data_IF_251285795028
#
_entry.id   IF_251285795028
#
_cell.length_a   1.000
_cell.length_b   1.000
_cell.length_c   1.000
_cell.angle_alpha   90.00
_cell.angle_beta   90.00
_cell.angle_gamma   90.00
#
_symmetry.space_group_name_H-M   'P 1'
#
loop_
_entity.id
_entity.type
_entity.pdbx_description
1 polymer ?
#
# COMPACT_ATOMS: atom_id res chain seq x y z
N UNK A 1 4.48 14.83 -2.36
CA UNK A 1 3.11 14.60 -3.88
C UNK A 1 1.85 15.21 -3.98
N UNK A 2 1.36 15.93 -4.53
CA UNK A 2 0.29 16.78 -4.53
C UNK A 2 -0.42 16.36 -5.56
N UNK A 3 -2.29 16.12 -5.14
CA UNK A 3 -3.39 15.58 -6.30
C UNK A 3 -3.32 14.38 -6.28
N UNK A 4 -4.88 14.12 -6.80
CA UNK A 4 -5.62 13.06 -6.48
C UNK A 4 -5.18 11.89 -7.24
N UNK A 5 -4.45 10.79 -6.69
CA UNK A 5 -3.96 9.43 -7.45
C UNK A 5 -4.62 8.50 -6.50
N UNK A 6 -3.90 7.29 -6.83
CA UNK A 6 -4.02 5.55 -6.03
C UNK A 6 -2.51 5.78 -5.84
N UNK A 7 -2.46 5.34 -4.37
CA UNK A 7 -0.87 4.39 -4.71
C UNK A 7 -0.75 3.51 -4.08
N UNK A 8 0.12 2.58 -4.53
CA UNK A 8 -0.09 1.03 -4.04
C UNK A 8 1.15 0.83 -4.16
N UNK A 9 1.42 -0.05 -2.90
CA UNK A 9 3.16 -0.36 -2.54
C UNK A 9 2.91 -2.12 -1.81
N UNK A 10 4.38 -2.49 -1.76
CA UNK A 10 4.42 -3.65 -1.03
C UNK A 10 3.72 -3.43 0.71
N UNK A 11 3.56 -4.24 1.16
CA UNK A 11 3.52 -4.49 2.41
C UNK A 11 4.49 -5.45 3.35
N UNK A 12 4.93 -5.33 3.93
CA UNK A 12 6.65 -6.40 4.69
C UNK A 12 6.49 -6.26 5.89
N UNK A 13 6.15 -4.97 6.60
CA UNK A 13 6.16 -4.31 7.84
C UNK A 13 5.23 -3.66 8.65
N UNK A 14 5.16 -3.05 9.56
CA UNK A 14 4.47 -2.46 9.84
C UNK A 14 4.78 -0.61 9.91
N UNK A 15 6.20 -0.86 9.76
CA UNK A 15 7.00 0.64 9.53
C UNK A 15 6.29 1.39 8.15
N UNK A 16 5.78 0.78 7.07
CA UNK A 16 5.44 1.87 6.05
C UNK A 16 4.46 2.03 5.96
N UNK A 17 3.45 1.78 6.91
CA UNK A 17 2.04 2.49 7.53
C UNK A 17 1.72 3.91 7.70
N UNK A 18 3.38 4.04 8.84
CA UNK A 18 3.85 5.52 9.05
C UNK A 18 4.47 6.43 8.32
N UNK A 19 5.61 5.20 7.43
CA UNK A 19 6.04 5.91 6.87
C UNK A 19 5.34 6.86 5.69
N UNK A 20 5.14 6.30 4.86
CA UNK A 20 4.60 6.30 3.34
C UNK A 20 3.48 7.45 3.79
N UNK A 21 2.72 7.86 4.94
CA UNK A 21 2.07 8.62 5.30
C UNK A 21 2.31 10.35 4.85
N UNK A 22 3.51 11.05 5.90
CA UNK A 22 4.16 12.29 5.52
C UNK A 22 4.27 12.89 4.38
N UNK A 23 4.18 12.15 3.74
CA UNK A 23 4.68 12.13 1.66
C UNK A 23 4.11 12.42 1.03
N UNK A 24 2.38 12.89 1.43
CA UNK A 24 1.40 13.33 0.76
C UNK A 24 0.72 14.27 1.65
N UNK A 25 0.24 15.19 0.92
CA UNK A 25 -0.18 16.52 1.50
C UNK A 25 -1.81 16.21 2.28
N UNK A 26 -2.63 15.11 2.23
CA UNK A 26 -3.46 14.94 2.65
C UNK A 26 -3.86 13.10 1.93
N UNK A 27 -3.31 12.07 2.91
CA UNK A 27 -2.90 11.37 2.21
C UNK A 27 -4.72 10.32 2.76
N UNK A 28 -5.15 9.61 2.07
CA UNK A 28 -5.66 8.89 2.93
C UNK A 28 -5.83 7.46 2.91
N UNK A 29 -5.32 6.23 3.65
CA UNK A 29 -4.71 4.94 3.82
C UNK A 29 -6.22 3.99 4.20
N UNK A 30 -6.09 2.95 3.23
CA UNK A 30 -7.04 2.01 2.96
C UNK A 30 -6.66 0.68 4.32
N UNK A 31 -7.13 0.66 5.16
CA UNK A 31 -6.89 -0.09 6.38
C UNK A 31 -8.13 -1.18 6.79
N UNK A 32 -7.29 -2.54 7.40
CA UNK A 32 -8.72 -3.40 7.88
C UNK A 32 -9.19 -2.98 8.88
N UNK A 33 -10.77 -2.66 9.37
CA UNK A 33 -11.80 -2.66 9.92
C UNK A 33 -11.52 -2.58 11.61
N UNK A 34 -10.59 -3.70 11.65
CA UNK A 34 -10.24 -4.19 12.95
C UNK A 34 -9.24 -3.40 14.04
N UNK A 35 -8.72 -2.75 12.56
CA UNK A 35 -7.62 -1.82 13.21
C UNK A 35 -8.29 -0.27 13.70
N UNK A 36 -9.05 0.11 13.70
CA UNK A 36 -10.54 0.96 14.59
C UNK A 36 -10.36 1.00 15.54
N UNK A 37 -10.59 -0.31 16.10
CA UNK A 37 -10.74 -0.80 17.41
C UNK A 37 -9.58 -0.86 18.34
N UNK A 38 -8.16 -0.48 17.51
CA UNK A 38 -6.95 0.04 19.10
C UNK A 38 -7.36 1.07 18.97
N UNK A 39 -7.10 1.43 20.30
CA UNK A 39 -7.62 2.74 21.84
C UNK A 39 -5.97 3.23 20.66
N UNK A 40 -5.86 4.91 20.92
CA UNK A 40 -5.70 5.86 20.17
C UNK A 40 -5.54 5.97 18.52
N UNK A 41 -4.63 4.25 17.97
CA UNK A 41 -4.59 4.14 16.54
C UNK A 41 -5.97 4.03 15.85
N UNK A 42 -7.25 3.85 16.57
CA UNK A 42 -8.45 3.85 16.02
C UNK A 42 -8.89 5.29 15.62
N UNK A 43 -8.81 6.00 16.94
CA UNK A 43 -9.22 7.55 16.60
C UNK A 43 -8.11 8.08 16.04
N UNK A 44 -7.43 7.74 15.30
CA UNK A 44 -6.51 8.49 14.54
C UNK A 44 -7.13 8.30 13.02
N UNK A 45 -7.23 7.30 13.05
CA UNK A 45 -8.03 7.04 11.36
C UNK A 45 -9.24 7.15 11.35
N UNK A 46 -9.83 7.41 12.35
CA UNK A 46 -11.62 8.21 12.30
C UNK A 46 -11.36 9.55 12.00
N UNK A 47 -10.40 10.67 12.85
CA UNK A 47 -10.22 11.94 13.01
C UNK A 47 -9.54 12.43 11.37
N UNK A 48 -8.52 11.41 11.00
CA UNK A 48 -8.00 11.17 9.70
C UNK A 48 -8.77 10.90 8.30
N UNK A 49 -9.90 9.97 8.72
CA UNK A 49 -11.23 9.88 7.83
C UNK A 49 -10.42 8.73 6.68
N UNK A 50 -9.52 7.82 7.06
CA UNK A 50 -9.30 6.75 6.62
C UNK A 50 -10.37 5.77 6.19
N UNK A 51 -9.93 5.06 5.35
CA UNK A 51 -10.96 4.02 4.53
C UNK A 51 -10.51 2.58 5.32
N UNK A 52 -11.66 2.03 5.87
CA UNK A 52 -11.50 0.93 7.01
C UNK A 52 -12.24 -0.05 6.05
N UNK A 53 -11.64 -1.32 6.20
CA UNK A 53 -12.41 -2.24 4.82
C UNK A 53 -12.82 -3.69 5.90
N UNK A 54 -14.09 -4.00 5.70
CA UNK A 54 -14.76 -5.10 6.10
C UNK A 54 -14.26 -6.47 5.21
N UNK A 55 -12.75 -6.94 5.23
CA UNK A 55 -12.79 -7.88 4.01
C UNK A 55 -13.53 -9.24 4.05
N UNK A 56 -14.03 -9.93 5.28
CA UNK A 56 -15.00 -10.52 4.95
C UNK A 56 -16.06 -10.74 4.62
N UNK A 57 -16.75 -9.16 4.31
CA UNK A 57 -17.92 -9.01 3.63
C UNK A 57 -17.77 -8.97 1.86
N UNK A 58 -16.77 -9.76 1.70
CA UNK A 58 -16.75 -9.94 0.11
C UNK A 58 -17.09 -8.60 -0.94
N UNK A 59 -17.41 -9.00 -1.66
CA UNK A 59 -18.19 -7.89 -2.59
C UNK A 59 -19.01 -6.88 -2.14
N UNK A 60 -19.81 -7.06 -1.20
CA UNK A 60 -20.05 -5.49 -0.65
C UNK A 60 -19.00 -4.45 0.26
N UNK A 61 -18.04 -5.09 0.74
CA UNK A 61 -16.92 -4.93 1.07
C UNK A 61 -15.99 -3.71 0.05
N UNK A 62 -15.89 -4.21 -0.86
CA UNK A 62 -15.70 -3.68 -2.42
C UNK A 62 -16.24 -2.64 -2.96
N UNK A 63 -17.84 -2.60 -2.68
CA UNK A 63 -18.46 -2.11 -2.93
C UNK A 63 -18.63 -0.35 -2.22
N UNK A 64 -18.34 -0.65 -1.12
CA UNK A 64 -18.04 0.15 -0.13
C UNK A 64 -16.54 0.48 -0.13
N UNK A 65 -15.51 0.16 -0.49
CA UNK A 65 -14.17 0.74 -0.83
C UNK A 65 -14.60 1.89 -2.25
N UNK A 66 -14.87 1.41 -2.84
CA UNK A 66 -14.94 2.10 -4.19
C UNK A 66 -15.60 3.14 -3.63
N UNK A 67 -16.93 3.48 -3.07
CA UNK A 67 -17.91 4.39 -2.98
C UNK A 67 -17.26 5.48 -1.86
N UNK A 68 -16.06 4.78 -1.32
CA UNK A 68 -15.48 5.84 0.10
C UNK A 68 -14.25 6.33 -0.57
N UNK A 69 -14.00 5.76 -1.76
CA UNK A 69 -12.89 5.98 -2.44
C UNK A 69 -13.00 7.21 -3.48
N UNK A 70 -13.86 7.43 -4.33
CA UNK A 70 -14.33 8.26 -4.87
C UNK A 70 -14.76 9.92 -3.87
N UNK A 71 -15.73 9.64 -2.99
CA UNK A 71 -15.41 10.64 -1.58
C UNK A 71 -14.02 11.45 -1.66
N UNK A 72 -12.88 10.64 -1.67
CA UNK A 72 -12.12 11.01 -0.73
C UNK A 72 -11.18 11.20 -2.09
N UNK A 73 -10.95 10.72 -3.26
CA UNK A 73 -10.71 11.70 -4.43
C UNK A 73 -11.39 12.90 -4.96
N UNK A 74 -12.81 12.53 -5.08
CA UNK A 74 -13.31 14.22 -5.26
C UNK A 74 -12.86 15.71 -4.03
N UNK A 75 -11.98 14.80 -3.17
CA UNK A 75 -11.35 16.05 -2.26
C UNK A 75 -10.04 16.23 -2.23
N UNK A 76 -10.18 16.11 -3.79
CA UNK A 76 -8.20 15.79 -4.02
C UNK A 76 -6.94 15.36 -3.27
N UNK A 77 -7.75 14.18 -2.66
CA UNK A 77 -6.61 13.40 -1.62
C UNK A 77 -6.12 12.16 -2.50
N UNK A 78 -4.89 12.12 -2.35
CA UNK A 78 -4.37 10.13 -2.27
C UNK A 78 -4.71 9.16 -1.84
N UNK A 79 -5.02 8.34 -2.64
CA UNK A 79 -5.73 7.15 -1.36
C UNK A 79 -4.20 6.06 -1.47
N UNK A 80 -3.87 5.52 -0.43
CA UNK A 80 -3.10 4.69 -0.13
C UNK A 80 -3.14 3.32 -0.17
N UNK A 81 -2.99 2.25 -0.43
CA UNK A 81 -3.41 0.53 -0.62
C UNK A 81 -2.19 -0.31 -0.36
N UNK A 82 -2.64 -1.06 0.22
CA UNK A 82 -1.52 -2.09 0.22
C UNK A 82 -2.15 -3.75 -0.68
N UNK A 83 -1.93 -3.49 -1.64
CA UNK A 83 -2.76 -4.59 -2.84
C UNK A 83 -2.89 -5.93 -2.40
N UNK A 84 -2.18 -6.16 -0.98
CA UNK A 84 -1.61 -7.70 -0.59
C UNK A 84 -2.96 -7.78 0.46
N UNK A 85 -2.94 -6.59 1.14
CA UNK A 85 -3.92 -6.33 2.22
C UNK A 85 -3.73 -6.97 3.27
N UNK A 86 -2.42 -7.75 3.50
CA UNK A 86 -1.45 -8.18 4.52
C UNK A 86 -0.16 -7.86 5.09
N UNK A 87 0.58 -8.20 5.90
CA UNK A 87 2.17 -8.28 5.36
C UNK A 87 2.53 -9.04 5.30
N UNK A 88 3.41 -9.17 3.95
CA UNK A 88 4.24 -10.42 3.72
C UNK A 88 5.62 -10.32 3.94
N UNK A 89 6.23 -11.42 4.17
CA UNK A 89 7.95 -11.58 4.02
C UNK A 89 8.33 -11.06 3.27
N UNK A 90 9.47 -10.88 2.99
CA UNK A 90 10.48 -10.54 1.61
C UNK A 90 10.60 -11.69 0.52
N UNK A 91 10.30 -13.04 1.07
CA UNK A 91 10.55 -14.13 -0.11
C UNK A 91 8.82 -14.74 0.25
N UNK A 92 8.01 -14.23 0.36
CA UNK A 92 6.59 -14.61 0.34
C UNK A 92 6.36 -14.68 -1.04
N UNK A 93 5.49 -15.06 -1.80
CA UNK A 93 4.67 -15.29 -3.22
C UNK A 93 3.65 -14.18 -2.92
N UNK A 94 3.71 -13.06 -4.38
CA UNK A 94 2.64 -12.15 -4.12
C UNK A 94 1.61 -12.70 -4.29
N UNK A 95 0.03 -11.61 -3.82
CA UNK A 95 -1.01 -12.35 -3.18
C UNK A 95 -1.76 -11.09 -3.51
N UNK A 96 -2.17 -10.57 -4.54
CA UNK A 96 -2.93 -9.41 -5.10
C UNK A 96 -4.22 -9.21 -4.69
N UNK A 97 -5.00 -8.67 -3.55
CA UNK A 97 -6.18 -8.99 -3.92
C UNK A 97 -7.57 -7.68 -5.05
N UNK A 98 -8.57 -8.21 -4.78
CA UNK A 98 -9.15 -7.57 -5.70
C UNK A 98 -9.43 -5.91 -5.55
N UNK A 99 -8.86 -5.32 -4.34
CA UNK A 99 -9.02 -4.18 -4.38
C UNK A 99 -9.01 -2.76 -4.77
N UNK A 100 -7.02 -2.84 -4.86
CA UNK A 100 -6.69 -2.01 -5.76
C UNK A 100 -7.35 -1.84 -7.27
N UNK A 101 -7.36 -3.13 -7.61
CA UNK A 101 -7.98 -2.97 -9.19
C UNK A 101 -9.05 -2.46 -9.38
N UNK A 102 -10.37 -2.60 -8.22
CA UNK A 102 -11.37 -2.15 -8.76
C UNK A 102 -11.04 -0.95 -7.94
N UNK A 103 -10.23 -0.42 -7.77
CA UNK A 103 -10.29 1.37 -6.91
C UNK A 103 -9.75 1.95 -8.10
N UNK A 104 -8.47 1.38 -9.40
CA UNK A 104 -7.96 1.76 -10.41
C UNK A 104 -9.18 2.25 -11.03
N UNK A 105 -10.23 1.15 -11.72
CA UNK A 105 -11.18 0.84 -12.26
C UNK A 105 -12.15 1.99 -12.30
N UNK A 106 -12.51 2.37 -10.73
CA UNK A 106 -13.95 3.07 -10.67
C UNK A 106 -13.21 4.81 -10.15
N UNK A 107 -12.01 4.94 -10.10
CA UNK A 107 -11.58 5.96 -10.18
C UNK A 107 -11.19 6.93 -11.13
N UNK A 108 -10.65 6.01 -11.93
CA UNK A 108 -10.28 6.49 -13.45
C UNK A 108 -8.93 7.56 -13.10
N UNK A 109 -8.41 7.78 -12.12
CA UNK A 109 -6.91 8.32 -12.01
C UNK A 109 -5.62 7.66 -11.81
N UNK A 110 -4.65 8.45 -11.97
CA UNK A 110 -3.24 7.24 -12.01
C UNK A 110 -2.98 6.80 -10.67
N UNK A 111 -2.18 5.82 -10.92
CA UNK A 111 -1.71 4.48 -9.63
C UNK A 111 -0.42 5.04 -9.62
N UNK A 112 0.30 5.41 -9.02
CA UNK A 112 1.75 5.16 -8.68
C UNK A 112 2.17 4.09 -7.71
N UNK A 113 2.97 3.15 -8.10
CA UNK A 113 3.86 1.76 -7.32
C UNK A 113 4.45 2.12 -6.91
N UNK A 114 4.91 1.80 -5.77
CA UNK A 114 5.85 1.59 -4.93
C UNK A 114 6.45 0.45 -4.38
N UNK A 115 7.72 0.37 -4.10
CA UNK A 115 8.55 -1.19 -3.91
C UNK A 115 9.18 -0.61 -2.34
N UNK A 116 9.57 -1.47 -1.97
CA UNK A 116 10.47 -1.53 -0.60
C UNK A 116 11.14 -2.36 0.21
N UNK A 117 11.99 -2.24 0.85
CA UNK A 117 12.68 -3.16 1.78
C UNK A 117 12.48 -3.36 2.69
N UNK A 118 11.56 -3.10 3.73
CA UNK A 118 11.38 -2.68 5.33
C UNK A 118 11.05 -4.43 5.62
N UNK A 119 10.66 -5.14 5.17
CA UNK A 119 10.56 -6.60 5.93
C UNK A 119 12.11 -7.15 6.51
N UNK A 120 12.87 -7.06 5.85
CA UNK A 120 14.47 -7.22 6.04
C UNK A 120 14.85 -6.37 7.63
N UNK A 121 14.59 -5.04 7.60
CA UNK A 121 14.88 -4.47 8.81
C UNK A 121 13.91 -4.84 9.80
N UNK A 122 12.97 -4.65 9.85
CA UNK A 122 11.47 -4.70 10.14
C UNK A 122 10.41 -5.60 10.10
N UNK A 123 10.60 -7.22 10.59
CA UNK A 123 9.94 -8.47 9.63
C UNK A 123 8.78 -8.52 10.76
N UNK A 124 7.86 -8.69 10.13
CA UNK A 124 6.63 -9.30 10.34
C UNK A 124 6.68 -10.14 11.99
N UNK A 125 5.86 -9.85 12.60
CA UNK A 125 5.36 -10.79 14.13
C UNK A 125 6.89 -10.79 14.56
N UNK A 126 8.10 -10.28 14.64
CA UNK A 126 9.17 -10.46 15.40
C UNK A 126 9.18 -9.15 16.18
N UNK A 127 9.76 -9.11 17.57
CA UNK A 127 9.72 -8.15 18.40
C UNK A 127 10.99 -7.84 18.17
N UNK A 128 12.65 -8.17 17.55
CA UNK A 128 14.00 -7.94 17.23
C UNK A 128 13.27 -6.70 16.08
N UNK A 129 14.33 -5.83 16.30
CA UNK A 129 14.62 -4.98 14.93
C UNK A 129 16.17 -5.05 14.48
N UNK A 130 16.00 -5.38 12.93
CA UNK A 130 17.53 -5.42 12.30
C UNK A 130 17.82 -4.09 11.99
N UNK A 131 19.68 -3.60 12.57
CA UNK A 131 19.92 -2.40 11.85
C UNK A 131 20.24 -2.26 10.71
N UNK A 132 19.63 -1.27 10.35
CA UNK A 132 19.69 -0.69 8.67
C UNK A 132 18.99 0.60 8.28
N UNK A 133 18.66 0.35 6.22
CA UNK A 133 18.09 1.32 5.58
C UNK A 133 17.13 0.75 5.32
N UNK A 134 16.15 1.59 5.51
CA UNK A 134 14.76 0.85 4.90
C UNK A 134 14.57 2.44 3.54
N UNK A 135 14.44 1.63 2.63
CA UNK A 135 14.26 2.04 1.27
C UNK A 135 12.80 2.11 1.05
N UNK A 136 12.02 3.21 0.48
CA UNK A 136 10.71 2.99 -0.22
C UNK A 136 11.63 3.35 -1.95
N UNK A 137 10.95 3.25 -3.09
CA UNK A 137 10.73 3.51 -3.73
C UNK A 137 9.73 4.12 -4.68
N UNK A 138 9.32 4.75 -4.61
CA UNK A 138 8.29 5.64 -6.34
C UNK A 138 8.30 5.17 -7.85
N UNK A 139 7.95 4.41 -7.95
CA UNK A 139 8.22 4.52 -9.26
C UNK A 139 7.09 4.84 -10.26
N UNK A 140 7.25 4.99 -12.21
CA UNK A 140 6.27 5.61 -12.36
C UNK A 140 4.67 5.45 -12.93
N UNK A 141 4.18 6.56 -12.54
CA UNK A 141 3.04 6.22 -12.51
C UNK A 141 1.92 5.46 -13.62
N UNK A 142 1.40 4.31 -13.31
CA UNK A 142 0.62 3.60 -14.41
C UNK A 142 -1.06 4.57 -14.63
N UNK A 143 -0.88 4.88 -16.01
CA UNK A 143 -1.84 5.82 -16.45
C UNK A 143 -3.49 5.08 -16.51
N UNK A 144 -4.24 6.15 -15.91
CA UNK A 144 -5.37 5.99 -16.13
C UNK A 144 -5.82 5.37 -17.29
N UNK A 145 -7.34 4.60 -17.15
CA UNK A 145 -7.73 3.82 -18.27
C UNK A 145 -7.57 2.44 -19.00
N UNK A 146 -6.37 1.82 -17.97
CA UNK A 146 -6.40 0.63 -18.30
C UNK A 146 -7.69 -0.59 -18.04
N UNK A 147 -7.38 -1.65 -18.96
CA UNK A 147 -8.11 -3.02 -18.22
C UNK A 147 -8.14 -3.45 -16.93
N UNK A 148 -8.89 -3.74 -16.00
CA UNK A 148 -7.97 -4.51 -14.83
C UNK A 148 -7.42 -5.18 -15.06
N UNK A 149 -7.05 -6.42 -15.37
CA UNK A 149 -6.40 -7.25 -16.20
C UNK A 149 -5.00 -7.00 -16.32
N UNK A 150 -5.23 -5.98 -17.08
CA UNK A 150 -3.75 -5.17 -17.58
C UNK A 150 -3.06 -4.15 -16.47
N UNK A 151 -4.31 -3.47 -15.50
CA UNK A 151 -3.70 -2.71 -14.35
C UNK A 151 -2.57 -3.58 -13.32
N UNK A 152 -3.26 -4.75 -13.02
CA UNK A 152 -2.94 -5.58 -11.90
C UNK A 152 -1.50 -5.87 -12.34
N UNK A 153 -1.60 -6.55 -13.41
CA UNK A 153 -0.31 -7.12 -14.11
C UNK A 153 0.93 -6.36 -13.97
N UNK A 154 0.55 -4.95 -14.45
CA UNK A 154 1.52 -3.98 -14.14
C UNK A 154 1.86 -3.32 -13.29
N UNK A 155 0.93 -3.47 -12.28
CA UNK A 155 1.25 -2.85 -10.87
C UNK A 155 1.90 -4.43 -9.79
N UNK A 156 1.63 -5.34 -10.21
CA UNK A 156 1.86 -6.34 -9.90
C UNK A 156 3.51 -6.51 -10.32
N UNK A 157 4.09 -6.48 -11.53
CA UNK A 157 5.31 -6.18 -12.20
C UNK A 157 5.88 -5.29 -11.80
N UNK A 158 6.13 -4.04 -11.49
CA UNK A 158 6.15 -3.08 -10.90
C UNK A 158 6.25 -3.12 -9.41
N UNK A 159 5.46 -3.41 -8.99
CA UNK A 159 5.62 -3.19 -7.08
C UNK A 159 6.98 -4.72 -6.66
N UNK A 160 6.78 -5.92 -7.69
CA UNK A 160 7.64 -6.82 -7.33
C UNK A 160 8.96 -6.75 -7.96
N UNK A 161 9.04 -6.50 -8.93
CA UNK A 161 10.83 -6.09 -9.34
C UNK A 161 11.24 -5.41 -8.94
N UNK A 162 10.62 -4.10 -8.29
CA UNK A 162 11.20 -2.65 -7.25
C UNK A 162 11.59 -3.81 -5.69
N UNK A 163 10.53 -4.17 -5.46
CA UNK A 163 10.60 -4.62 -3.98
C UNK A 163 12.30 -6.07 -3.96
N UNK A 164 12.34 -6.55 -5.15
CA UNK A 164 13.13 -7.87 -5.23
C UNK A 164 14.72 -6.89 -5.18
N UNK A 165 14.93 -6.15 -6.67
CA UNK A 165 15.78 -5.61 -6.68
C UNK A 165 16.73 -4.46 -5.31
N UNK A 166 15.79 -4.19 -4.74
CA UNK A 166 15.78 -3.51 -3.15
C UNK A 166 16.60 -4.14 -2.28
N UNK A 167 15.67 -5.77 -2.16
CA UNK A 167 16.08 -7.05 -1.22
C UNK A 167 17.52 -7.32 -2.04
N UNK A 168 17.72 -7.95 -2.98
CA UNK A 168 19.08 -8.28 -3.37
C UNK A 168 20.07 -7.09 -3.12
N UNK A 169 20.08 -5.64 -3.85
CA UNK A 169 20.80 -4.91 -3.38
C UNK A 169 21.25 -5.03 -1.46
N UNK A 170 20.21 -4.67 -0.74
CA UNK A 170 20.49 -4.34 0.45
C UNK A 170 21.13 -5.41 1.05
N UNK A 171 21.22 -6.97 0.61
CA UNK A 171 21.46 -7.80 1.29
C UNK A 171 22.94 -7.88 0.55
N UNK A 172 23.13 -7.60 -0.62
CA UNK A 172 24.64 -7.57 -1.07
C UNK A 172 25.85 -6.93 0.02
N UNK A 173 25.25 -5.39 0.43
CA UNK A 173 25.86 -4.84 1.04
C UNK A 173 25.80 -4.80 2.72
N UNK A 174 24.74 -5.84 3.13
CA UNK A 174 24.98 -6.29 4.72
C UNK A 174 26.11 -7.71 4.59
N UNK A 175 26.50 -8.48 3.88
CA UNK A 175 27.40 -9.20 3.55
C UNK A 175 28.34 -8.85 3.63
N UNK A 176 29.11 -7.55 2.77
CA UNK A 176 30.25 -6.80 2.60
C UNK A 176 30.61 -5.78 4.19
N UNK A 177 29.75 -5.74 5.40
CA UNK A 177 30.06 -5.35 6.89
C UNK A 177 30.48 -6.39 7.85
#
# INVERSE_FOLDING_TARGET
>A
MGGPCLVAGKHQSFWETFAVLPLFDDPCMVLKRELTFIPLFGWFTLKFKMISVERRAGSAALRKLVARGKQEIARGRAIIIMPEGTRRGPEDPPDYKPGAAALYNALNVPCVPFGLNSGLFWPRRKFLRNPGTIVIEFLPAIPAGLSRKEFQKRLEAAIETSSARLISETRALLVQK
#
